data_IF_732630510408
#
_entry.id   IF_732630510408
#
_cell.length_a   1.000
_cell.length_b   1.000
_cell.length_c   1.000
_cell.angle_alpha   90.00
_cell.angle_beta   90.00
_cell.angle_gamma   90.00
#
_symmetry.space_group_name_H-M   'P 1'
#
loop_
_entity.id
_entity.type
_entity.pdbx_description
1 polymer ?
#
# COMPACT_ATOMS: atom_id res chain seq x y z
N UNK A 1 -0.52 56.93 -63.03
CA UNK A 1 0.90 57.54 -62.70
C UNK A 1 2.24 56.39 -62.51
N UNK A 2 3.07 56.37 -63.50
CA UNK A 2 4.31 55.87 -63.16
C UNK A 2 4.57 55.34 -61.88
N UNK A 3 5.14 53.45 -61.91
CA UNK A 3 6.31 53.00 -62.30
C UNK A 3 7.69 53.52 -61.22
N UNK A 4 7.99 52.65 -60.66
CA UNK A 4 9.18 51.45 -60.86
C UNK A 4 10.37 51.54 -59.93
N UNK A 5 11.03 50.78 -59.19
CA UNK A 5 11.94 49.49 -59.73
C UNK A 5 13.61 49.46 -59.20
N UNK A 6 13.72 49.14 -58.50
CA UNK A 6 15.52 48.39 -58.54
C UNK A 6 15.39 48.19 -57.24
N UNK A 7 16.17 46.21 -57.37
CA UNK A 7 17.21 45.76 -57.82
C UNK A 7 18.20 46.51 -56.50
N UNK A 8 19.28 45.87 -56.50
CA UNK A 8 20.23 44.11 -56.41
C UNK A 8 20.86 43.96 -55.44
N UNK A 9 21.45 42.92 -54.98
CA UNK A 9 22.63 41.98 -54.77
C UNK A 9 22.52 40.86 -53.58
N UNK A 10 22.81 39.44 -54.21
CA UNK A 10 23.75 38.55 -53.13
C UNK A 10 24.92 38.24 -53.58
N UNK A 11 26.15 37.82 -53.04
CA UNK A 11 26.41 36.53 -52.64
C UNK A 11 27.13 36.45 -51.43
N UNK A 12 26.84 35.10 -50.93
CA UNK A 12 27.89 34.56 -50.35
C UNK A 12 29.68 34.25 -49.56
N UNK A 13 29.54 33.78 -48.74
CA UNK A 13 30.66 32.73 -48.23
C UNK A 13 32.00 33.65 -47.27
N UNK A 14 32.20 33.48 -45.86
CA UNK A 14 33.57 33.07 -45.46
C UNK A 14 33.38 32.01 -43.95
N UNK A 15 34.15 31.24 -43.94
CA UNK A 15 34.28 30.50 -42.49
C UNK A 15 35.11 30.96 -41.38
N UNK A 16 35.43 30.35 -40.65
CA UNK A 16 36.15 29.92 -39.41
C UNK A 16 35.84 30.22 -37.80
N UNK A 17 36.47 29.48 -36.75
CA UNK A 17 37.18 28.41 -36.81
C UNK A 17 36.49 28.38 -34.70
N UNK A 18 36.60 27.58 -34.68
CA UNK A 18 36.58 26.30 -33.13
C UNK A 18 37.47 27.22 -32.23
N UNK A 19 37.70 26.96 -31.09
CA UNK A 19 38.41 25.98 -30.01
C UNK A 19 37.22 25.94 -28.82
N UNK A 20 37.54 24.80 -28.19
CA UNK A 20 37.34 23.90 -26.93
C UNK A 20 38.04 24.38 -25.94
N UNK A 21 38.40 24.50 -24.66
CA UNK A 21 38.71 23.02 -23.98
C UNK A 21 37.69 23.43 -22.30
N UNK A 22 37.78 22.46 -21.92
CA UNK A 22 38.04 22.28 -20.13
C UNK A 22 36.88 21.51 -19.25
N UNK A 23 36.75 20.90 -18.43
CA UNK A 23 36.08 20.18 -17.83
C UNK A 23 36.50 20.60 -16.30
N UNK A 24 35.59 20.24 -15.53
CA UNK A 24 35.34 19.84 -14.02
C UNK A 24 35.89 20.90 -13.01
N UNK A 25 35.42 21.10 -11.89
CA UNK A 25 35.59 21.19 -10.57
C UNK A 25 34.29 20.54 -9.76
N UNK A 26 34.97 19.17 -8.96
CA UNK A 26 34.32 18.81 -7.57
C UNK A 26 34.32 19.48 -6.91
N UNK A 27 33.45 19.87 -5.91
CA UNK A 27 33.73 20.71 -4.48
C UNK A 27 34.09 19.06 -3.09
N UNK A 28 35.24 19.29 -3.01
CA UNK A 28 35.88 18.32 -2.08
C UNK A 28 36.12 19.59 -0.32
N UNK A 29 35.15 18.46 -0.06
CA UNK A 29 35.67 19.78 1.63
C UNK A 29 36.57 18.99 2.12
N UNK A 30 37.71 20.73 2.76
CA UNK A 30 39.00 20.39 3.08
C UNK A 30 39.36 19.47 4.74
N UNK A 31 40.07 18.43 4.76
CA UNK A 31 40.62 18.21 6.38
C UNK A 31 41.58 19.15 6.44
N UNK A 32 42.05 19.44 7.85
CA UNK A 32 43.43 19.80 8.69
C UNK A 32 43.87 18.74 9.24
N UNK A 33 44.79 18.49 9.42
CA UNK A 33 45.65 17.33 10.56
C UNK A 33 46.11 18.76 11.68
N UNK A 34 46.48 18.35 12.64
CA UNK A 34 47.11 17.75 13.39
C UNK A 34 47.29 17.88 14.95
N UNK A 35 47.15 16.90 15.67
CA UNK A 35 47.84 17.57 17.53
C UNK A 35 46.91 16.15 18.51
N UNK A 36 47.56 15.19 18.70
CA UNK A 36 48.36 14.69 19.46
C UNK A 36 46.70 14.19 21.05
N UNK A 37 46.58 12.65 21.17
CA UNK A 37 46.71 11.97 22.29
C UNK A 37 45.27 12.03 23.23
N UNK A 38 44.53 11.18 23.38
CA UNK A 38 44.44 10.45 24.54
C UNK A 38 43.13 9.35 23.96
N UNK A 39 43.27 7.95 24.67
CA UNK A 39 42.34 7.47 24.95
C UNK A 39 41.07 7.64 25.32
N UNK A 40 39.57 7.23 24.40
CA UNK A 40 38.68 6.49 25.11
C UNK A 40 37.80 5.79 24.15
N UNK A 41 37.55 4.71 24.22
CA UNK A 41 36.49 3.95 23.71
C UNK A 41 35.29 4.57 23.17
N UNK A 42 34.26 4.68 22.55
CA UNK A 42 32.94 5.01 22.35
C UNK A 42 31.87 3.95 22.58
N UNK A 43 31.06 4.52 23.22
CA UNK A 43 30.13 3.94 24.23
C UNK A 43 28.89 3.48 22.61
N UNK A 44 28.34 2.29 23.14
CA UNK A 44 26.91 2.09 22.86
C UNK A 44 25.69 2.45 23.19
N UNK A 45 25.06 2.69 22.21
CA UNK A 45 23.12 3.55 22.71
C UNK A 45 22.68 2.35 23.67
N UNK A 46 22.77 3.23 24.59
CA UNK A 46 21.66 2.54 25.23
C UNK A 46 20.32 2.48 25.18
N UNK A 47 19.85 1.33 25.07
CA UNK A 47 17.93 1.50 25.66
C UNK A 47 17.30 2.11 26.39
N UNK A 48 16.56 2.98 26.27
CA UNK A 48 15.81 3.82 27.37
C UNK A 48 14.36 3.82 27.05
N UNK A 49 13.90 2.12 27.96
CA UNK A 49 12.35 2.71 28.40
C UNK A 49 11.45 3.31 27.36
N UNK A 50 10.63 3.08 26.57
CA UNK A 50 9.21 3.34 26.44
C UNK A 50 8.34 2.57 27.56
N UNK A 51 7.90 3.82 28.06
CA UNK A 51 6.83 3.22 28.63
C UNK A 51 5.42 3.21 28.51
N UNK A 52 4.67 2.19 28.65
CA UNK A 52 3.87 1.24 28.51
C UNK A 52 2.61 2.05 29.15
N UNK A 53 1.31 2.38 28.48
CA UNK A 53 -0.15 2.48 29.19
C UNK A 53 -1.31 1.72 27.94
N UNK A 54 -1.30 0.31 28.54
CA UNK A 54 -2.12 -0.91 27.83
C UNK A 54 -3.15 -0.39 29.04
N UNK A 55 -4.21 -0.22 28.79
CA UNK A 55 -5.76 -0.58 30.11
C UNK A 55 -5.80 -2.05 29.94
N UNK A 56 -5.93 -1.98 31.15
CA UNK A 56 -6.23 -4.00 31.79
C UNK A 56 -7.62 -4.12 31.49
N UNK A 57 -8.63 -5.07 31.31
CA UNK A 57 -9.68 -6.16 32.29
C UNK A 57 -9.40 -7.65 31.34
N UNK A 58 -9.72 -8.49 32.19
CA UNK A 58 -9.76 -9.41 33.46
C UNK A 58 -8.98 -10.23 33.48
N UNK A 59 -8.82 -11.38 34.71
CA UNK A 59 -9.00 -11.90 35.45
C UNK A 59 -8.44 -13.20 35.50
N UNK A 60 -7.82 -13.65 36.10
CA UNK A 60 -8.23 -15.05 37.09
C UNK A 60 -7.64 -16.11 36.45
N UNK A 61 -6.58 -17.12 36.79
CA UNK A 61 -6.39 -18.05 36.78
C UNK A 61 -6.54 -20.00 36.22
N UNK A 62 -4.77 -20.17 37.18
CA UNK A 62 -4.52 -21.73 37.07
C UNK A 62 -3.72 -21.98 36.16
N UNK A 63 -2.39 -22.68 37.53
CA UNK A 63 -1.33 -22.96 36.39
C UNK A 63 -1.51 -24.37 36.22
N UNK A 64 0.01 -24.73 35.91
CA UNK A 64 0.32 -26.11 35.22
C UNK A 64 0.93 -26.52 33.92
N UNK A 65 2.54 -26.62 34.06
CA UNK A 65 3.04 -27.03 33.14
C UNK A 65 3.23 -28.37 32.44
N UNK A 66 3.75 -28.35 30.97
CA UNK A 66 3.85 -29.59 30.25
C UNK A 66 4.19 -29.05 28.89
N UNK A 67 5.28 -29.14 28.18
CA UNK A 67 5.29 -30.16 26.83
C UNK A 67 5.27 -29.39 25.52
N UNK A 68 6.36 -29.04 25.09
CA UNK A 68 6.39 -28.04 23.77
C UNK A 68 5.99 -29.24 23.14
N UNK A 69 4.68 -29.07 22.10
CA UNK A 69 4.10 -29.89 21.46
C UNK A 69 4.40 -29.93 19.63
N UNK A 70 4.97 -30.65 19.31
CA UNK A 70 5.52 -30.27 17.72
C UNK A 70 4.34 -30.13 17.22
N UNK A 71 3.92 -29.02 16.14
CA UNK A 71 2.71 -28.81 15.47
C UNK A 71 3.04 -29.72 14.57
N UNK A 72 1.96 -30.83 14.41
CA UNK A 72 1.52 -31.77 13.31
C UNK A 72 1.03 -31.21 12.14
N UNK A 73 1.49 -31.08 11.10
CA UNK A 73 0.81 -30.64 9.99
C UNK A 73 -0.78 -31.09 9.94
N UNK A 74 -1.09 -30.47 9.61
CA UNK A 74 -2.66 -30.48 9.65
C UNK A 74 -3.00 -30.35 7.70
N UNK A 75 -2.93 -30.67 7.10
CA UNK A 75 -3.06 -30.93 5.81
C UNK A 75 -4.55 -30.28 4.89
N UNK A 76 -4.50 -28.39 4.64
CA UNK A 76 -5.41 -28.29 3.52
C UNK A 76 -6.48 -27.80 4.24
N UNK A 77 -6.98 -27.86 5.38
CA UNK A 77 -8.72 -27.18 5.24
C UNK A 77 -8.59 -25.71 4.66
N UNK A 78 -9.49 -25.46 4.30
CA UNK A 78 -10.02 -24.38 3.50
C UNK A 78 -10.29 -23.56 4.61
N UNK A 79 -9.46 -22.30 5.12
CA UNK A 79 -9.98 -21.47 6.63
C UNK A 79 -11.39 -20.73 6.49
N UNK A 80 -11.94 -21.07 5.45
CA UNK A 80 -13.06 -20.22 5.55
C UNK A 80 -13.91 -20.46 3.48
N UNK A 81 -14.83 -21.14 4.07
CA UNK A 81 -15.72 -21.25 2.48
C UNK A 81 -16.41 -20.50 1.97
N UNK A 82 -16.28 -20.12 0.53
CA UNK A 82 -16.61 -18.70 -0.16
C UNK A 82 -18.03 -19.52 -0.50
N UNK A 83 -19.48 -19.55 -0.53
CA UNK A 83 -20.41 -20.53 -1.00
C UNK A 83 -20.54 -20.33 -2.44
N UNK A 84 -20.27 -19.40 -3.00
CA UNK A 84 -20.01 -19.08 -4.26
C UNK A 84 -19.18 -19.36 -5.16
N UNK A 85 -18.21 -19.67 -4.48
CA UNK A 85 -16.83 -20.10 -5.26
C UNK A 85 -16.04 -21.42 -4.82
N UNK A 86 -15.14 -22.03 -5.75
CA UNK A 86 -15.26 -21.72 -7.77
C UNK A 86 -16.28 -22.13 -8.20
N UNK A 87 -16.63 -21.21 -9.11
CA UNK A 87 -17.93 -21.35 -10.55
C UNK A 87 -17.52 -22.21 -10.64
N UNK A 88 -18.69 -22.91 -11.60
CA UNK A 88 -18.10 -23.79 -12.27
C UNK A 88 -18.48 -24.05 -13.66
N UNK A 89 -17.65 -24.95 -14.63
CA UNK A 89 -17.60 -24.75 -16.08
C UNK A 89 -19.03 -24.40 -16.67
N UNK A 90 -19.88 -24.99 -15.80
CA UNK A 90 -21.17 -25.04 -15.66
C UNK A 90 -21.96 -23.50 -15.88
N UNK A 91 -21.24 -22.85 -15.26
CA UNK A 91 -22.29 -21.35 -15.10
C UNK A 91 -21.60 -20.30 -15.75
N UNK A 92 -20.98 -20.93 -17.22
CA UNK A 92 -20.00 -19.91 -18.09
C UNK A 92 -20.96 -19.16 -18.27
N UNK A 93 -22.53 -19.95 -18.88
CA UNK A 93 -23.44 -18.92 -19.57
C UNK A 93 -23.92 -17.40 -18.48
N UNK A 94 -23.92 -17.79 -17.51
CA UNK A 94 -24.41 -16.70 -16.71
C UNK A 94 -23.28 -15.72 -16.64
N UNK A 95 -22.05 -15.67 -16.97
CA UNK A 95 -20.51 -15.34 -16.51
C UNK A 95 -20.50 -14.32 -18.11
N UNK A 96 -21.36 -14.12 -19.06
CA UNK A 96 -21.15 -13.31 -20.42
C UNK A 96 -21.21 -12.51 -20.49
N UNK A 97 -21.32 -11.62 -19.06
CA UNK A 97 -21.76 -10.08 -18.70
C UNK A 97 -20.38 -9.53 -17.78
N UNK A 98 -19.96 -10.64 -16.95
CA UNK A 98 -19.32 -10.37 -16.49
C UNK A 98 -17.58 -9.32 -16.91
N UNK A 99 -17.00 -8.27 -16.52
CA UNK A 99 -16.01 -7.61 -17.14
C UNK A 99 -14.76 -8.20 -17.81
N UNK A 100 -14.33 -9.35 -16.49
CA UNK A 100 -13.74 -10.24 -16.64
C UNK A 100 -13.87 -11.43 -17.58
N UNK A 101 -13.21 -11.97 -19.05
CA UNK A 101 -13.19 -13.26 -19.82
C UNK A 101 -14.13 -14.68 -18.76
N UNK A 102 -14.29 -14.92 -19.17
CA UNK A 102 -14.96 -16.50 -18.23
C UNK A 102 -13.92 -17.08 -17.96
N UNK A 103 -12.95 -17.44 -18.72
CA UNK A 103 -11.55 -17.84 -18.25
C UNK A 103 -10.78 -16.97 -17.21
N UNK A 104 -10.62 -16.25 -17.10
CA UNK A 104 -9.66 -15.16 -16.08
C UNK A 104 -10.24 -15.34 -14.50
N UNK A 105 -11.76 -15.06 -15.34
CA UNK A 105 -13.19 -15.18 -13.39
C UNK A 105 -12.76 -16.35 -13.28
N UNK A 106 -12.46 -17.88 -13.77
CA UNK A 106 -12.14 -18.96 -13.16
C UNK A 106 -10.67 -19.39 -12.80
N UNK A 107 -9.98 -18.59 -13.24
CA UNK A 107 -8.22 -18.90 -12.53
C UNK A 107 -8.49 -17.78 -11.20
N UNK A 108 -9.33 -16.54 -11.51
CA UNK A 108 -8.68 -15.87 -10.23
C UNK A 108 -9.57 -16.42 -9.07
N UNK A 109 -10.93 -16.97 -9.34
CA UNK A 109 -12.27 -17.87 -8.90
C UNK A 109 -10.99 -19.10 -7.78
N UNK A 110 -10.21 -19.83 -8.88
CA UNK A 110 -9.19 -20.54 -8.06
C UNK A 110 -7.74 -20.14 -7.66
N UNK A 111 -6.87 -18.79 -7.69
CA UNK A 111 -6.24 -18.34 -6.82
C UNK A 111 -6.80 -17.81 -5.68
N UNK A 112 -8.34 -17.24 -5.50
CA UNK A 112 -9.00 -16.63 -4.38
C UNK A 112 -8.78 -18.21 -3.44
N UNK A 113 -9.44 -19.44 -3.81
CA UNK A 113 -9.47 -20.68 -3.31
C UNK A 113 -7.86 -21.32 -2.42
N UNK A 114 -7.19 -20.60 -3.23
CA UNK A 114 -5.43 -20.93 -2.84
C UNK A 114 -5.28 -20.03 -1.70
N UNK A 115 -5.44 -18.93 -1.91
CA UNK A 115 -4.90 -18.15 -0.53
C UNK A 115 -5.88 -18.21 0.59
N UNK A 116 -7.16 -18.52 0.31
CA UNK A 116 -8.32 -19.26 1.35
C UNK A 116 -7.70 -20.28 2.53
N UNK A 117 -6.73 -20.91 1.65
CA UNK A 117 -5.67 -22.29 2.67
C UNK A 117 -4.87 -21.37 3.17
N UNK A 118 -4.22 -20.65 3.18
CA UNK A 118 -3.18 -20.05 3.44
C UNK A 118 -2.31 -19.94 2.75
N UNK A 119 -2.22 -20.27 1.25
CA UNK A 119 -1.38 -21.14 0.53
C UNK A 119 -0.69 -19.22 -0.42
N UNK A 120 0.73 -18.99 -0.65
CA UNK A 120 1.05 -17.96 -1.82
C UNK A 120 0.66 -18.87 -2.63
N UNK A 121 0.87 -17.61 -3.55
CA UNK A 121 0.43 -18.08 -5.52
C UNK A 121 1.53 -17.79 -5.83
N UNK A 122 1.69 -18.50 -7.40
CA UNK A 122 2.68 -18.51 -8.16
C UNK A 122 2.93 -16.91 -8.56
N UNK A 123 4.52 -17.09 -8.86
CA UNK A 123 4.93 -15.61 -8.82
C UNK A 123 4.10 -14.97 -10.37
N UNK A 124 4.35 -15.30 -11.32
CA UNK A 124 3.21 -15.18 -12.46
C UNK A 124 1.92 -14.37 -12.20
N UNK A 125 1.21 -15.51 -11.12
CA UNK A 125 -0.33 -15.29 -10.76
C UNK A 125 -0.15 -13.69 -10.63
N UNK A 126 0.57 -13.89 -9.39
CA UNK A 126 0.50 -12.27 -8.67
C UNK A 126 0.68 -11.28 -9.50
N UNK A 127 2.05 -11.34 -10.71
CA UNK A 127 2.19 -10.36 -12.01
C UNK A 127 0.89 -10.14 -12.47
N UNK A 128 -0.15 -11.44 -13.27
CA UNK A 128 -1.51 -11.13 -13.58
C UNK A 128 -2.23 -10.61 -12.46
N UNK A 129 -2.17 -10.31 -11.18
CA UNK A 129 -2.96 -10.03 -10.85
C UNK A 129 -3.03 -8.53 -10.27
N UNK A 130 -1.61 -7.92 -10.30
CA UNK A 130 -1.49 -6.64 -9.79
C UNK A 130 -1.36 -6.01 -11.43
N UNK A 131 -1.30 -6.71 -12.47
CA UNK A 131 -1.67 -5.72 -13.86
C UNK A 131 -3.39 -5.59 -13.53
N UNK A 132 -4.15 -6.74 -13.78
CA UNK A 132 -5.81 -6.33 -13.79
C UNK A 132 -5.68 -5.72 -12.53
N UNK A 133 -5.18 -5.18 -11.31
CA UNK A 133 -5.47 -4.90 -10.55
C UNK A 133 -5.68 -3.25 -10.51
N UNK A 134 -4.24 -2.91 -11.37
CA UNK A 134 -3.70 -1.67 -11.70
C UNK A 134 -4.62 -1.36 -12.82
N UNK A 135 -5.34 -1.88 -14.16
CA UNK A 135 -6.17 -1.12 -14.78
C UNK A 135 -7.50 -0.75 -14.25
N UNK A 136 -7.59 -1.60 -13.20
CA UNK A 136 -9.11 -0.72 -12.08
C UNK A 136 -8.93 0.17 -11.37
N UNK A 137 -7.65 0.18 -10.59
CA UNK A 137 -7.35 1.09 -9.59
C UNK A 137 -7.07 2.71 -10.35
N UNK A 138 -6.48 2.65 -11.91
CA UNK A 138 -6.31 3.20 -12.82
C UNK A 138 -7.99 4.50 -13.18
N UNK A 139 -8.89 3.79 -13.27
CA UNK A 139 -10.04 4.16 -13.05
C UNK A 139 -11.33 4.57 -12.11
N UNK A 140 -10.01 4.73 -10.67
CA UNK A 140 -10.74 4.80 -9.18
C UNK A 140 -10.32 6.01 -9.55
N UNK A 141 -10.79 7.75 -8.81
CA UNK A 141 -10.70 8.60 -8.24
C UNK A 141 -9.45 8.15 -6.64
N UNK A 142 -9.19 9.59 -6.17
CA UNK A 142 -8.41 9.45 -4.52
C UNK A 142 -9.15 9.43 -4.05
N UNK A 143 -10.62 9.57 -3.92
CA UNK A 143 -11.89 9.97 -2.93
C UNK A 143 -12.60 9.05 -3.50
N UNK A 144 -12.91 7.95 -3.02
CA UNK A 144 -14.03 6.57 -3.34
C UNK A 144 -15.06 6.95 -2.80
N UNK A 145 -16.27 6.85 -3.94
CA UNK A 145 -17.79 7.12 -3.55
C UNK A 145 -18.30 5.45 -2.97
N UNK A 146 -18.20 5.32 -1.94
CA UNK A 146 -18.78 4.20 -1.52
C UNK A 146 -20.45 4.29 -0.79
N UNK A 147 -21.29 3.00 -1.20
CA UNK A 147 -22.97 3.24 -1.03
C UNK A 147 -22.87 2.14 0.24
N UNK A 148 -24.41 2.51 1.39
CA UNK A 148 -24.26 1.75 2.26
C UNK A 148 -25.62 0.49 0.95
N UNK A 149 -25.71 -0.70 2.21
CA UNK A 149 -24.89 -1.18 3.29
C UNK A 149 -22.95 -1.45 3.08
N UNK A 150 -22.43 -1.49 3.81
CA UNK A 150 -20.89 -1.30 3.59
C UNK A 150 -19.95 -1.81 5.13
N UNK A 151 -19.43 -2.30 5.42
CA UNK A 151 -18.51 -2.76 6.41
C UNK A 151 -17.43 -2.39 6.24
N UNK A 152 -17.14 -1.63 7.21
CA UNK A 152 -15.39 -0.68 7.46
C UNK A 152 -14.42 -1.24 8.01
N UNK A 153 -13.09 -2.01 7.85
CA UNK A 153 -12.15 -2.85 8.08
C UNK A 153 -10.77 -2.04 7.96
N UNK A 154 -10.80 -1.59 9.75
CA UNK A 154 -9.34 -1.01 9.57
C UNK A 154 -8.24 -2.00 9.31
N UNK A 155 -7.21 -1.32 10.03
CA UNK A 155 -5.79 -2.56 9.95
C UNK A 155 -5.90 -3.70 10.05
N UNK A 156 -5.09 -4.68 9.04
CA UNK A 156 -4.77 -6.76 9.02
C UNK A 156 -3.69 -6.47 9.52
N UNK A 157 -2.54 -6.08 9.05
CA UNK A 157 -1.13 -6.41 9.45
C UNK A 157 -0.79 -7.48 9.57
N UNK A 158 -0.72 -8.60 8.19
CA UNK A 158 -0.69 -9.68 8.13
C UNK A 158 -1.44 -11.31 8.94
N UNK A 159 -2.25 -10.38 9.48
CA UNK A 159 -2.96 -11.40 10.42
C UNK A 159 -3.71 -12.15 9.58
N UNK A 160 -3.24 -12.92 9.24
CA UNK A 160 -4.56 -13.56 8.23
C UNK A 160 -5.68 -14.51 8.56
N UNK A 161 -5.48 -14.84 9.82
CA UNK A 161 -6.23 -15.59 10.61
C UNK A 161 -7.40 -14.97 11.40
N UNK A 162 -6.98 -14.10 11.62
CA UNK A 162 -7.94 -12.87 12.19
C UNK A 162 -9.00 -12.26 11.11
N UNK A 163 -7.92 -11.79 9.67
CA UNK A 163 -8.96 -12.02 8.63
C UNK A 163 -10.07 -13.06 8.38
N UNK A 164 -10.11 -14.42 8.16
CA UNK A 164 -10.77 -15.11 7.95
C UNK A 164 -11.94 -14.74 9.25
N UNK A 165 -11.41 -14.94 10.40
CA UNK A 165 -12.43 -14.86 11.35
C UNK A 165 -13.63 -13.62 11.31
N UNK A 166 -13.10 -12.39 10.84
CA UNK A 166 -13.98 -11.05 10.38
C UNK A 166 -14.92 -11.29 9.71
N UNK A 167 -14.41 -12.39 8.60
CA UNK A 167 -15.54 -12.49 7.19
C UNK A 167 -16.56 -13.80 7.71
N UNK A 168 -15.76 -14.52 8.67
CA UNK A 168 -16.77 -15.14 9.40
C UNK A 168 -17.89 -14.58 9.92
N UNK A 169 -17.52 -13.64 10.47
CA UNK A 169 -18.48 -12.31 11.75
C UNK A 169 -19.52 -11.89 10.70
N UNK A 170 -19.12 -11.17 10.03
CA UNK A 170 -19.75 -9.78 8.78
C UNK A 170 -20.27 -11.09 7.83
N UNK A 171 -20.03 -12.36 6.96
CA UNK A 171 -20.46 -12.21 6.18
C UNK A 171 -19.22 -12.22 4.82
N UNK A 172 -19.43 -12.38 3.43
CA UNK A 172 -18.64 -12.78 2.93
C UNK A 172 -19.05 -11.59 1.60
N UNK A 173 -18.38 -11.63 0.17
CA UNK A 173 -19.03 -11.00 -0.84
C UNK A 173 -19.42 -12.13 -1.76
N UNK A 174 -20.16 -12.28 -2.61
CA UNK A 174 -20.82 -11.22 -2.90
C UNK A 174 -22.47 -10.56 -2.42
N UNK A 175 -22.58 -11.06 -0.93
CA UNK A 175 -23.52 -10.49 0.22
C UNK A 175 -23.72 -9.11 0.56
N UNK A 176 -22.47 -9.18 1.16
CA UNK A 176 -21.73 -8.13 1.69
C UNK A 176 -20.92 -6.96 0.90
N UNK A 177 -20.94 -5.95 0.91
CA UNK A 177 -19.65 -5.07 0.41
C UNK A 177 -18.82 -4.64 1.27
N UNK A 178 -17.62 -4.15 1.43
CA UNK A 178 -16.20 -4.05 2.35
C UNK A 178 -15.61 -2.86 1.79
N UNK A 179 -15.32 -2.09 2.91
CA UNK A 179 -14.22 -0.86 2.55
C UNK A 179 -13.17 -1.32 3.52
N UNK A 180 -11.89 -1.31 2.87
CA UNK A 180 -10.76 -1.42 3.38
C UNK A 180 -10.43 -0.30 4.16
N UNK A 181 -9.24 0.01 4.80
CA UNK A 181 -8.81 1.33 5.21
C UNK A 181 -7.27 1.60 5.04
N UNK A 182 -6.59 0.13 4.72
CA UNK A 182 -5.26 0.01 4.46
C UNK A 182 -4.33 -0.84 5.41
N UNK A 183 -3.50 -0.86 5.28
CA UNK A 183 -2.74 -1.36 6.19
C UNK A 183 -2.85 -3.09 6.66
N UNK A 184 -2.64 -3.60 4.78
CA UNK A 184 -2.75 -5.01 4.81
C UNK A 184 -1.63 -5.85 5.18
N UNK A 185 -0.08 -4.93 5.01
CA UNK A 185 1.14 -5.66 5.36
C UNK A 185 1.65 -5.56 6.33
N UNK A 186 2.66 -5.98 6.41
CA UNK A 186 4.14 -5.99 7.97
C UNK A 186 3.61 -6.60 8.98
N UNK A 187 4.56 -6.50 10.31
CA UNK A 187 4.04 -7.05 11.50
C UNK A 187 4.16 -8.56 11.47
N UNK A 188 2.61 -8.91 10.89
CA UNK A 188 3.01 -10.44 11.12
C UNK A 188 3.40 -11.47 10.05
N UNK A 189 3.01 -12.48 10.16
CA UNK A 189 3.66 -13.41 9.51
C UNK A 189 3.26 -13.78 8.15
N UNK A 190 1.80 -13.50 7.49
CA UNK A 190 1.23 -13.88 6.77
C UNK A 190 0.77 -12.50 6.02
N UNK A 191 1.76 -11.37 5.87
CA UNK A 191 1.02 -10.12 4.92
C UNK A 191 0.77 -10.39 3.21
N UNK A 192 1.38 -11.39 2.87
CA UNK A 192 1.63 -11.61 1.59
C UNK A 192 0.15 -12.48 1.43
N UNK A 193 -0.22 -13.20 2.24
CA UNK A 193 -1.93 -14.04 1.92
C UNK A 193 -2.93 -13.02 2.37
N UNK A 194 -2.82 -12.04 2.78
CA UNK A 194 -3.62 -11.30 3.39
C UNK A 194 -3.82 -10.25 2.10
N UNK A 195 -3.03 -9.30 1.24
CA UNK A 195 -2.69 -8.50 0.47
C UNK A 195 -3.37 -9.17 -0.48
N UNK A 196 -2.49 -10.39 -0.93
CA UNK A 196 -3.26 -11.16 -1.98
C UNK A 196 -4.05 -10.98 -2.58
N UNK A 197 -5.08 -11.78 -1.06
CA UNK A 197 -6.65 -12.16 -1.24
C UNK A 197 -7.65 -10.64 -1.03
N UNK A 198 -7.35 -9.83 -0.10
CA UNK A 198 -7.70 -8.45 -0.84
C UNK A 198 -7.96 -7.88 -1.91
N UNK A 199 -7.09 -8.20 -3.08
CA UNK A 199 -6.58 -7.71 -4.32
C UNK A 199 -7.33 -8.81 -4.93
N UNK A 200 -7.53 -9.69 -4.78
CA UNK A 200 -8.20 -11.15 -5.17
C UNK A 200 -9.56 -10.81 -5.56
N UNK A 201 -10.33 -10.26 -3.89
CA UNK A 201 -11.36 -9.83 -4.07
C UNK A 201 -11.48 -8.63 -4.75
N UNK A 202 -11.00 -7.68 -4.45
CA UNK A 202 -11.36 -6.47 -5.23
C UNK A 202 -11.28 -6.61 -6.82
N UNK A 203 -10.53 -7.55 -7.64
CA UNK A 203 -10.31 -7.91 -9.10
C UNK A 203 -11.88 -8.59 -9.09
N UNK A 204 -12.01 -9.57 -8.38
CA UNK A 204 -13.51 -10.33 -8.23
C UNK A 204 -14.85 -9.79 -8.16
N UNK A 205 -14.34 -8.53 -7.55
CA UNK A 205 -16.00 -8.01 -7.06
C UNK A 205 -15.53 -6.04 -7.21
N UNK A 206 -15.07 -5.73 -8.15
CA UNK A 206 -14.81 -4.70 -8.12
C UNK A 206 -15.69 -3.42 -7.63
N UNK A 207 -17.07 -3.73 -7.48
CA UNK A 207 -18.09 -3.02 -7.14
C UNK A 207 -18.18 -2.89 -5.82
N UNK A 208 -18.01 -4.27 -4.79
CA UNK A 208 -18.48 -4.42 -3.61
C UNK A 208 -17.43 -4.24 -2.34
N UNK A 209 -16.25 -4.06 -3.18
CA UNK A 209 -14.57 -4.31 -2.52
C UNK A 209 -14.06 -2.59 -2.63
N UNK A 210 -13.88 -2.10 -1.78
CA UNK A 210 -13.15 -0.45 -1.90
C UNK A 210 -12.29 -1.19 -1.02
N UNK A 211 -10.90 -0.88 -1.80
CA UNK A 211 -9.38 -0.50 -1.16
C UNK A 211 -8.80 0.47 -1.14
N UNK A 212 -8.24 0.95 -0.11
CA UNK A 212 -7.83 2.42 0.19
C UNK A 212 -6.15 2.25 0.56
N UNK A 213 -5.14 3.07 0.62
CA UNK A 213 -4.00 3.08 0.75
C UNK A 213 -3.86 3.27 2.21
N UNK A 214 -3.11 2.20 2.66
CA UNK A 214 -2.68 2.82 4.46
C UNK A 214 -1.38 3.37 4.15
N UNK A 215 -0.45 3.65 5.65
CA UNK A 215 1.23 4.45 5.87
C UNK A 215 2.45 2.75 5.43
N UNK A 216 1.51 1.55 5.61
CA UNK A 216 2.15 0.23 5.11
C UNK A 216 2.50 0.14 4.16
N UNK A 217 1.92 0.57 3.08
CA UNK A 217 1.62 0.37 1.83
C UNK A 217 2.68 1.42 1.22
N UNK A 218 4.15 1.23 1.46
CA UNK A 218 4.98 2.16 1.03
C UNK A 218 6.26 1.25 1.17
N UNK A 219 7.08 1.62 -0.17
CA UNK A 219 8.53 0.79 -0.25
C UNK A 219 9.22 0.69 0.80
N UNK A 220 9.52 2.24 1.68
CA UNK A 220 10.31 2.14 2.90
C UNK A 220 9.73 1.76 3.88
N UNK A 221 8.34 1.37 4.05
CA UNK A 221 7.90 0.63 5.89
C UNK A 221 8.61 -0.52 5.40
N UNK A 222 7.84 -1.48 4.31
CA UNK A 222 7.69 -2.88 4.35
C UNK A 222 9.27 -3.04 4.19
N UNK A 223 10.18 -2.34 3.83
CA UNK A 223 11.87 -2.83 3.52
C UNK A 223 12.46 -2.89 5.19
N UNK A 224 11.53 -2.33 6.24
CA UNK A 224 12.00 -2.03 7.64
C UNK A 224 10.80 -3.15 8.38
N UNK A 225 9.79 -2.90 7.90
CA UNK A 225 8.69 -3.80 8.99
C UNK A 225 8.68 -5.20 8.80
N UNK A 226 8.75 -5.73 8.01
CA UNK A 226 9.05 -7.40 7.31
C UNK A 226 8.31 -7.98 6.04
N UNK A 227 7.89 -7.12 5.42
CA UNK A 227 7.19 -7.56 4.07
C UNK A 227 7.85 -7.78 3.26
N UNK A 228 8.64 -6.77 3.11
CA UNK A 228 10.22 -7.80 2.06
C UNK A 228 10.64 -8.86 2.18
N UNK A 229 11.34 -9.10 3.44
CA UNK A 229 11.89 -10.40 3.81
C UNK A 229 10.94 -11.41 3.72
N UNK A 230 9.66 -11.50 4.20
CA UNK A 230 8.98 -12.09 3.98
C UNK A 230 8.55 -13.00 2.26
N UNK A 231 8.33 -11.38 1.39
CA UNK A 231 8.39 -11.89 -0.11
C UNK A 231 10.05 -12.46 -0.12
N UNK A 232 10.46 -11.77 0.24
CA UNK A 232 12.43 -12.68 -0.23
C UNK A 232 12.52 -13.98 0.03
N UNK A 233 11.94 -14.99 1.21
CA UNK A 233 11.75 -15.84 1.96
C UNK A 233 10.76 -16.98 1.34
N UNK A 234 9.44 -16.08 0.85
CA UNK A 234 8.75 -17.20 0.20
C UNK A 234 8.99 -17.31 -1.30
N UNK A 235 9.47 -16.05 -1.92
CA UNK A 235 9.67 -16.56 -3.30
C UNK A 235 11.05 -16.77 -3.58
N UNK A 236 11.88 -16.39 -3.09
CA UNK A 236 13.81 -16.79 -2.98
C UNK A 236 13.97 -15.41 -3.77
N UNK A 237 13.46 -14.69 -4.24
CA UNK A 237 13.87 -12.77 -5.21
C UNK A 237 13.06 -11.61 -4.55
N UNK A 238 12.96 -10.55 -5.07
CA UNK A 238 12.44 -9.71 -5.27
C UNK A 238 11.17 -9.34 -5.44
N UNK A 239 10.99 -9.94 -6.76
CA UNK A 239 9.83 -9.56 -7.65
C UNK A 239 8.24 -9.60 -7.20
N UNK A 240 8.05 -10.63 -6.49
CA UNK A 240 6.93 -10.05 -6.01
C UNK A 240 6.66 -8.97 -5.12
N UNK A 241 7.60 -8.17 -3.92
CA UNK A 241 7.40 -7.36 -3.46
C UNK A 241 7.45 -6.36 -4.69
N UNK A 242 8.17 -5.99 -5.63
CA UNK A 242 8.59 -5.34 -6.38
C UNK A 242 6.70 -5.04 -7.52
N UNK A 243 6.28 -6.02 -7.44
CA UNK A 243 4.90 -6.12 -8.53
C UNK A 243 3.95 -5.74 -7.36
N UNK A 244 3.54 -5.76 -5.67
CA UNK A 244 3.01 -5.47 -5.52
C UNK A 244 3.28 -4.19 -5.01
N UNK A 245 4.25 -3.53 -4.43
CA UNK A 245 4.71 -2.55 -4.25
C UNK A 245 4.19 -1.26 -5.42
N UNK A 246 4.71 -1.93 -6.67
CA UNK A 246 4.26 -1.17 -7.70
C UNK A 246 2.39 -1.05 -7.78
N UNK A 247 1.47 -1.54 -7.22
CA UNK A 247 0.32 -1.58 -7.21
C UNK A 247 -0.16 -0.80 -5.84
N UNK A 248 0.60 -0.37 -5.21
CA UNK A 248 0.36 0.05 -3.60
C UNK A 248 0.23 1.99 -4.55
N UNK A 249 1.23 2.34 -5.34
CA UNK A 249 0.78 3.70 -5.89
C UNK A 249 -0.10 3.98 -6.33
N UNK A 250 -1.09 3.07 -7.16
CA UNK A 250 -2.52 3.33 -7.41
C UNK A 250 -3.84 3.44 -6.57
N UNK A 251 -3.32 2.60 -4.99
CA UNK A 251 -4.33 2.62 -4.33
C UNK A 251 -5.16 4.01 -4.29
N UNK A 252 -6.54 4.19 -3.86
CA UNK A 252 -6.77 5.32 -3.63
C UNK A 252 -6.68 5.94 -2.13
N UNK A 253 -6.55 7.01 -1.74
CA UNK A 253 -6.00 7.75 -0.58
C UNK A 253 -7.30 7.51 0.67
N UNK A 254 -8.42 7.76 0.36
CA UNK A 254 -9.66 7.86 0.84
C UNK A 254 -10.62 7.03 0.00
N UNK A 255 -12.01 7.58 1.03
CA UNK A 255 -13.46 6.70 0.84
C UNK A 255 -14.22 8.24 1.41
N UNK A 256 -15.43 8.04 0.62
CA UNK A 256 -16.41 8.97 1.35
C UNK A 256 -17.90 8.03 1.42
N UNK A 257 -18.63 7.93 2.38
CA UNK A 257 -19.40 6.52 2.10
C UNK A 257 -20.50 7.86 2.56
N UNK A 258 -21.93 7.57 1.32
CA UNK A 258 -23.01 8.07 1.50
C UNK A 258 -22.95 9.83 0.94
N UNK A 259 -21.79 9.93 0.68
CA UNK A 259 -21.56 11.50 0.60
C UNK A 259 -21.64 12.27 1.81
N UNK A 260 -21.14 11.78 3.42
CA UNK A 260 -21.22 11.95 4.75
C UNK A 260 -19.99 11.62 5.44
N UNK A 261 -19.60 10.58 5.27
CA UNK A 261 -18.78 10.01 6.04
C UNK A 261 -17.27 10.05 5.32
N UNK A 262 -16.43 10.44 6.09
CA UNK A 262 -14.73 10.78 4.88
C UNK A 262 -14.17 9.82 5.47
N UNK A 263 -13.17 8.80 5.12
CA UNK A 263 -12.55 7.39 5.21
C UNK A 263 -11.44 7.43 4.61
N UNK A 264 -10.24 8.55 5.28
CA UNK A 264 -8.90 8.39 5.11
C UNK A 264 -8.48 6.99 6.08
N UNK A 265 -7.11 6.53 5.80
CA UNK A 265 -6.77 5.62 6.43
C UNK A 265 -6.26 6.37 7.93
N UNK A 266 -5.74 6.92 7.72
CA UNK A 266 -5.32 8.35 9.07
C UNK A 266 -5.74 8.97 9.93
N UNK A 267 -5.65 10.44 9.60
CA UNK A 267 -6.16 11.61 10.01
C UNK A 267 -6.71 12.48 8.68
N UNK A 268 -6.56 13.92 9.40
CA UNK A 268 -6.48 14.67 8.59
C UNK A 268 -4.98 15.77 8.23
N UNK A 269 -5.20 17.08 7.40
CA UNK A 269 -4.34 17.38 6.78
C UNK A 269 -4.70 18.96 7.17
N UNK A 270 -3.72 19.90 7.25
CA UNK A 270 -3.86 21.34 7.52
C UNK A 270 -3.82 22.14 6.19
N UNK A 271 -2.98 21.00 4.97
CA UNK A 271 -3.11 22.11 3.62
C UNK A 271 -4.60 21.45 3.12
N UNK A 272 -5.54 20.24 3.83
CA UNK A 272 -6.83 20.23 2.93
C UNK A 272 -7.95 20.55 3.91
N UNK A 273 -8.35 21.16 2.84
CA UNK A 273 -9.68 22.28 3.59
C UNK A 273 -10.94 22.13 2.73
N UNK A 274 -10.46 21.15 1.88
CA UNK A 274 -12.05 20.07 0.97
C UNK A 274 -11.27 19.31 0.29
N UNK A 275 -12.81 18.38 0.13
CA UNK A 275 -12.47 16.76 -0.64
C UNK A 275 -12.03 17.17 -2.26
N UNK A 276 -12.16 18.26 -3.02
CA UNK A 276 -11.82 18.64 -4.34
C UNK A 276 -10.14 18.76 -3.92
N UNK A 277 -9.40 19.28 -2.69
CA UNK A 277 -8.36 19.27 -3.09
C UNK A 277 -7.59 17.70 -2.72
N UNK A 278 -8.42 16.68 -2.10
CA UNK A 278 -7.70 15.44 -1.87
C UNK A 278 -7.86 15.08 -3.43
N UNK A 279 -8.78 15.40 -4.04
CA UNK A 279 -8.82 14.61 -5.11
C UNK A 279 -8.10 15.02 -6.40
N UNK A 280 -7.22 15.79 -6.22
CA UNK A 280 -6.37 17.13 -6.89
C UNK A 280 -4.88 16.34 -6.52
N UNK A 281 -5.02 15.26 -5.65
CA UNK A 281 -3.45 15.12 -5.47
C UNK A 281 -3.03 13.91 -6.39
N UNK A 282 -1.74 14.34 -6.69
CA UNK A 282 -0.94 13.10 -7.08
C UNK A 282 -0.76 11.64 -6.35
N UNK A 283 -1.62 10.87 -6.54
CA UNK A 283 -1.23 9.70 -5.65
C UNK A 283 0.07 8.67 -6.22
N UNK A 284 0.11 8.70 -7.48
CA UNK A 284 0.64 7.74 -8.56
C UNK A 284 2.48 7.78 -8.23
N UNK A 285 2.53 7.23 -6.80
CA UNK A 285 4.22 7.68 -6.26
C UNK A 285 4.44 7.16 -5.03
N UNK A 286 5.70 6.78 -4.58
CA UNK A 286 5.78 6.27 -3.23
C UNK A 286 5.14 7.95 -2.34
N UNK A 287 5.09 7.15 -0.96
CA UNK A 287 4.15 8.20 0.07
C UNK A 287 5.28 8.94 0.43
N UNK A 288 5.40 10.48 0.17
CA UNK A 288 6.25 11.47 0.87
C UNK A 288 6.31 11.40 2.20
N UNK A 289 7.60 12.36 2.95
CA UNK A 289 8.11 12.12 3.85
C UNK A 289 6.87 13.19 4.40
N UNK A 290 6.59 13.99 4.20
CA UNK A 290 5.80 15.53 4.55
C UNK A 290 4.50 15.83 3.49
N UNK A 291 3.88 16.61 3.74
CA UNK A 291 2.72 17.57 3.01
C UNK A 291 1.21 15.99 3.10
N UNK A 292 0.54 16.81 2.13
CA UNK A 292 -1.18 16.44 2.44
C UNK A 292 -1.01 14.83 2.45
N UNK A 293 -0.30 13.93 1.41
CA UNK A 293 -0.27 13.08 1.27
C UNK A 293 0.23 12.03 1.76
N UNK A 294 1.01 12.30 3.24
CA UNK A 294 1.39 12.21 4.28
C UNK A 294 0.50 11.78 5.53
N UNK A 295 0.10 13.18 5.55
CA UNK A 295 -0.76 13.58 6.60
C UNK A 295 -1.86 12.35 6.43
N UNK A 296 -2.76 12.30 5.43
CA UNK A 296 -3.73 11.31 5.32
C UNK A 296 -3.40 10.32 5.39
N UNK A 297 -2.44 9.62 5.46
CA UNK A 297 -1.83 8.21 5.93
C UNK A 297 -1.22 8.50 7.33
N UNK A 298 -0.79 9.70 8.23
CA UNK A 298 0.21 9.23 9.47
C UNK A 298 -0.52 9.81 10.37
N UNK A 299 -1.36 10.68 10.33
CA UNK A 299 -2.17 11.87 11.63
C UNK A 299 -2.95 11.15 12.33
N UNK A 300 -2.84 11.43 13.36
CA UNK A 300 -3.56 10.74 14.14
C UNK A 300 -4.79 12.08 15.54
N UNK A 301 -5.50 11.53 15.89
CA UNK A 301 -6.04 12.58 16.82
C UNK A 301 -5.89 12.79 18.19
N UNK A 302 -5.82 14.10 19.05
CA UNK A 302 -5.17 14.29 19.73
C UNK A 302 -5.69 14.83 20.52
N UNK A 303 -6.65 14.76 21.69
CA UNK A 303 -7.82 14.89 22.00
C UNK A 303 -7.88 16.83 22.99
N UNK A 304 -6.11 16.55 23.16
CA UNK A 304 -5.63 17.56 24.56
C UNK A 304 -5.05 19.04 23.89
N UNK A 305 -4.94 19.36 22.19
CA UNK A 305 -4.50 20.26 21.17
C UNK A 305 -5.47 21.08 20.38
N UNK A 306 -5.69 22.19 20.69
CA UNK A 306 -6.32 22.96 20.01
C UNK A 306 -5.78 23.31 18.59
N UNK A 307 -5.83 22.72 17.51
CA UNK A 307 -5.61 22.94 16.02
C UNK A 307 -4.27 22.21 15.80
N UNK A 308 -3.36 22.10 15.00
CA UNK A 308 -2.49 21.16 14.65
C UNK A 308 -0.87 20.85 15.22
N UNK A 309 -0.73 19.70 15.66
CA UNK A 309 0.29 19.69 16.56
C UNK A 309 1.59 18.84 15.68
N UNK A 310 2.64 18.48 15.88
CA UNK A 310 3.40 17.48 15.27
C UNK A 310 3.08 16.50 15.35
N UNK A 311 2.85 15.37 14.60
CA UNK A 311 2.89 13.81 15.02
C UNK A 311 3.94 13.43 15.99
N UNK A 312 4.43 12.35 16.94
CA UNK A 312 5.20 11.56 17.82
C UNK A 312 5.88 10.93 17.35
N UNK A 313 5.18 10.01 15.97
CA UNK A 313 5.54 8.81 15.00
C UNK A 313 6.46 9.70 13.83
N UNK A 314 7.09 10.96 13.95
CA UNK A 314 7.74 11.67 12.90
C UNK A 314 7.33 12.02 11.40
N UNK A 315 5.99 11.66 11.14
CA UNK A 315 5.42 12.13 9.89
C UNK A 315 3.95 12.19 9.93
N UNK A 316 3.15 12.83 9.55
CA UNK A 316 1.71 13.62 9.77
C UNK A 316 1.16 14.25 10.73
N UNK A 317 0.13 14.56 11.34
CA UNK A 317 -0.24 16.07 12.13
C UNK A 317 -0.86 14.98 13.80
N UNK A 318 -0.83 16.14 14.57
CA UNK A 318 -1.94 15.42 15.61
C UNK A 318 -3.08 16.90 15.27
N UNK A 319 -4.61 16.23 15.39
CA UNK A 319 -5.53 17.49 15.04
C UNK A 319 -7.05 16.81 15.86
#
# INVERSE_FOLDING_TARGET
>A
MTAAAAASNSPAAAAEASPSPSAAAAAAAAAPASGASSGSTPPTPSASAATTAAAAAAGAAGGGGGAAAAAGDRDGECLLQLPHLPLSVADLPLLQQHYLGPLELLAFDEDINTVLKCKQLKEHRIKILCDKLKEILMEEGNVQPVNTPVTVVGDIHGQFHDLMQMFKCAGTCPSVNFLFLGDYVDRGFNSLECVTLVFLLKVRYRHRITIIRGNHESRQITQVYGFFDECIRKYGNANVWSLLTGVFDYLPLSALIEGQIFCPHAGLSPQLDSLDAVRALQRHQEVPHEGPMCDLLWSDPEDQLEGWGVSPRGAGKED
#
